data_IF_105339330265
#
_entry.id   IF_105339330265
#
_cell.length_a   1.000
_cell.length_b   1.000
_cell.length_c   1.000
_cell.angle_alpha   90.00
_cell.angle_beta   90.00
_cell.angle_gamma   90.00
#
_symmetry.space_group_name_H-M   'P 1'
#
loop_
_entity.id
_entity.type
_entity.pdbx_description
1 polymer ?
#
# COMPACT_ATOMS: atom_id res chain seq x y z
N UNK A 1 64.17 -26.46 71.31
CA UNK A 1 63.65 -25.26 71.12
C UNK A 1 63.61 -25.13 69.41
N UNK A 2 61.81 -24.91 68.52
CA UNK A 2 62.13 -25.35 67.68
C UNK A 2 60.81 -23.98 67.21
N UNK A 3 61.30 -23.21 66.54
CA UNK A 3 60.69 -22.23 65.09
C UNK A 3 61.41 -21.76 64.25
N UNK A 4 61.07 -22.09 63.17
CA UNK A 4 61.65 -21.07 61.95
C UNK A 4 60.61 -20.16 61.88
N UNK A 5 61.17 -18.96 61.38
CA UNK A 5 60.12 -17.61 61.35
C UNK A 5 59.66 -17.91 59.18
N UNK A 6 58.72 -18.64 59.31
CA UNK A 6 58.07 -18.59 57.90
C UNK A 6 57.27 -17.40 57.61
N UNK A 7 57.46 -16.36 57.17
CA UNK A 7 56.94 -15.21 56.88
C UNK A 7 55.68 -15.99 55.58
N UNK A 8 54.37 -15.14 55.70
CA UNK A 8 53.50 -15.99 54.78
C UNK A 8 53.70 -14.60 53.54
N UNK A 9 54.08 -14.56 52.44
CA UNK A 9 53.90 -14.15 51.29
C UNK A 9 52.54 -13.48 50.63
N UNK A 10 52.17 -12.08 50.90
CA UNK A 10 50.84 -12.00 50.42
C UNK A 10 50.80 -11.73 49.02
N UNK A 11 50.44 -12.75 48.43
CA UNK A 11 50.03 -12.61 47.36
C UNK A 11 49.01 -11.72 46.75
N UNK A 12 48.85 -10.76 46.55
CA UNK A 12 47.94 -10.13 46.12
C UNK A 12 47.37 -10.55 44.49
N UNK A 13 46.64 -11.27 44.32
CA UNK A 13 46.20 -11.65 42.75
C UNK A 13 45.20 -10.36 42.57
N UNK A 14 45.52 -9.20 41.96
CA UNK A 14 44.26 -8.65 41.46
C UNK A 14 43.82 -9.52 40.44
N UNK A 15 42.67 -9.59 40.45
CA UNK A 15 41.09 -10.06 39.76
C UNK A 15 41.12 -8.69 38.94
N UNK A 16 41.87 -8.94 37.60
CA UNK A 16 41.40 -7.54 36.75
C UNK A 16 39.96 -8.64 36.03
N UNK A 17 38.75 -7.91 36.40
CA UNK A 17 37.59 -8.34 35.97
C UNK A 17 37.46 -7.16 35.32
N UNK A 18 37.87 -7.67 33.56
CA UNK A 18 37.60 -7.15 32.54
C UNK A 18 36.49 -7.83 31.96
N UNK A 19 35.07 -7.33 32.64
CA UNK A 19 34.23 -7.80 31.98
C UNK A 19 33.40 -5.95 31.78
N UNK A 20 33.97 -6.03 30.67
CA UNK A 20 33.37 -4.74 29.21
C UNK A 20 31.71 -5.62 28.72
N UNK A 21 30.86 -5.68 29.74
CA UNK A 21 29.57 -6.28 29.39
C UNK A 21 28.50 -4.56 28.76
N UNK A 22 29.07 -4.58 27.36
CA UNK A 22 27.93 -2.93 27.18
C UNK A 22 26.48 -3.37 27.58
N UNK A 23 26.59 -2.87 28.29
CA UNK A 23 24.58 -2.56 28.35
C UNK A 23 23.92 -1.89 27.16
N UNK A 24 23.33 -3.13 26.28
CA UNK A 24 22.79 -2.43 25.15
C UNK A 24 21.42 -2.34 25.57
N UNK A 25 20.85 -1.05 25.60
CA UNK A 25 19.66 -0.47 25.93
C UNK A 25 19.02 -0.99 24.64
N UNK A 26 17.59 -1.97 24.76
CA UNK A 26 16.70 -2.32 23.70
C UNK A 26 15.37 -1.25 24.27
N UNK A 27 14.99 -0.05 23.50
CA UNK A 27 13.88 0.64 23.57
C UNK A 27 12.67 -0.02 23.24
N UNK A 28 12.15 -0.65 24.10
CA UNK A 28 10.68 -0.79 23.43
C UNK A 28 9.86 -0.17 23.36
N UNK A 29 9.03 -0.18 22.00
CA UNK A 29 8.36 1.02 21.51
C UNK A 29 6.65 0.70 21.58
N UNK A 30 5.93 0.72 21.74
CA UNK A 30 4.73 0.80 21.99
C UNK A 30 3.84 0.72 21.23
N UNK A 31 3.36 -0.09 20.23
CA UNK A 31 2.65 -0.26 19.18
C UNK A 31 1.02 -0.11 19.40
N UNK A 32 0.80 0.97 18.64
CA UNK A 32 -1.11 1.04 18.55
C UNK A 32 -2.16 0.48 18.01
N UNK A 33 -2.58 -0.20 18.12
CA UNK A 33 -4.31 -0.80 17.23
C UNK A 33 -4.39 -0.23 15.85
N UNK A 34 -4.41 -1.14 15.03
CA UNK A 34 -4.42 -0.08 13.98
C UNK A 34 -6.50 -0.07 13.55
N UNK A 35 -6.44 1.32 13.14
CA UNK A 35 -8.01 1.54 13.34
C UNK A 35 -8.57 1.22 11.57
N UNK A 36 -9.15 1.35 11.27
CA UNK A 36 -10.21 0.98 10.04
C UNK A 36 -10.12 1.57 8.71
N UNK A 37 -8.99 1.10 7.69
CA UNK A 37 -8.22 2.03 6.71
C UNK A 37 -9.76 2.49 5.63
N UNK A 38 -9.47 3.68 5.45
CA UNK A 38 -10.32 4.49 4.64
C UNK A 38 -9.64 4.43 3.33
N UNK A 39 -10.29 4.09 2.21
CA UNK A 39 -9.32 4.57 0.55
C UNK A 39 -10.19 5.56 0.28
N UNK A 40 -9.00 6.22 -0.25
CA UNK A 40 -9.60 7.76 -1.15
C UNK A 40 -9.26 7.13 -2.55
N UNK A 41 -10.25 7.72 -3.66
CA UNK A 41 -10.17 7.23 -5.25
C UNK A 41 -9.79 8.41 -5.70
N UNK A 42 -9.16 8.54 -6.63
CA UNK A 42 -8.46 10.22 -7.44
C UNK A 42 -8.41 9.24 -8.81
N UNK A 43 -9.57 9.79 -9.40
CA UNK A 43 -9.72 9.55 -11.11
C UNK A 43 -9.05 10.44 -11.98
N UNK A 44 -8.43 9.43 -12.85
CA UNK A 44 -7.40 10.12 -13.99
C UNK A 44 -8.08 9.53 -15.14
N UNK A 45 -7.68 10.14 -16.34
CA UNK A 45 -8.32 10.10 -17.88
C UNK A 45 -8.30 8.34 -18.20
N UNK A 46 -6.61 7.98 -17.80
CA UNK A 46 -6.31 6.89 -17.97
C UNK A 46 -6.12 5.59 -17.24
N UNK A 47 -6.23 6.15 -16.09
CA UNK A 47 -5.96 5.75 -15.11
C UNK A 47 -6.60 6.22 -13.57
N UNK A 48 -6.79 5.28 -12.86
CA UNK A 48 -7.37 5.56 -11.47
C UNK A 48 -6.52 5.09 -10.23
N UNK A 49 -6.43 6.20 -9.60
CA UNK A 49 -5.38 5.61 -7.82
C UNK A 49 -6.42 5.91 -6.46
N UNK A 50 -6.00 4.64 -6.27
CA UNK A 50 -6.31 4.02 -5.07
C UNK A 50 -5.15 4.59 -3.90
N UNK A 51 -6.25 5.12 -3.08
CA UNK A 51 -4.83 5.71 -1.82
C UNK A 51 -5.17 5.63 -0.17
N UNK A 52 -4.73 4.71 0.38
CA UNK A 52 -5.22 3.82 1.79
C UNK A 52 -4.86 4.35 2.63
N UNK A 53 -5.82 5.09 3.94
CA UNK A 53 -5.09 5.78 5.12
C UNK A 53 -5.53 5.52 6.19
N UNK A 54 -4.87 4.82 7.24
CA UNK A 54 -5.26 4.95 8.39
C UNK A 54 -5.29 6.22 9.20
N UNK A 55 -6.21 6.43 10.36
CA UNK A 55 -6.57 7.36 11.53
C UNK A 55 -5.64 7.05 12.52
N UNK A 56 -5.31 5.54 13.20
CA UNK A 56 -4.63 5.13 14.24
C UNK A 56 -3.88 4.07 13.94
N UNK A 57 -2.43 4.28 14.22
CA UNK A 57 -1.77 2.72 13.99
C UNK A 57 -0.03 3.24 14.37
N UNK A 58 0.54 2.24 14.42
CA UNK A 58 1.65 2.18 14.49
C UNK A 58 2.33 1.10 13.81
N UNK A 59 3.56 1.43 12.79
CA UNK A 59 4.76 0.68 12.08
C UNK A 59 3.52 0.23 10.89
N UNK A 60 2.78 0.31 10.27
CA UNK A 60 1.77 0.06 9.28
C UNK A 60 2.54 -0.56 8.10
N UNK A 61 2.04 -1.65 7.63
CA UNK A 61 2.04 -2.60 6.57
C UNK A 61 0.90 -2.19 5.96
N UNK A 62 1.51 -1.79 4.39
CA UNK A 62 -0.85 -1.93 3.62
C UNK A 62 -0.02 -3.16 2.23
N UNK A 63 -1.32 -3.82 2.04
CA UNK A 63 -1.47 -4.40 0.91
C UNK A 63 -2.75 -4.16 0.22
N UNK A 64 -3.20 -4.46 -0.98
CA UNK A 64 -4.06 -4.77 -1.12
C UNK A 64 -4.90 -5.79 -1.73
N UNK A 65 -5.93 -6.13 -1.67
CA UNK A 65 -6.98 -7.49 -2.39
C UNK A 65 -7.86 -7.06 -3.38
N UNK A 66 -7.91 -7.78 -4.44
CA UNK A 66 -8.64 -7.67 -5.50
C UNK A 66 -9.43 -8.57 -5.57
N UNK A 67 -11.21 -8.07 -5.42
CA UNK A 67 -12.46 -9.41 -5.22
C UNK A 67 -13.39 -9.43 -6.93
N UNK A 68 -13.17 -10.14 -7.53
CA UNK A 68 -13.57 -10.35 -8.85
C UNK A 68 -14.90 -11.23 -7.87
N UNK A 69 -15.78 -11.17 -9.10
CA UNK A 69 -17.20 -11.78 -9.07
C UNK A 69 -17.33 -13.32 -8.88
N UNK A 70 -16.52 -13.43 -9.37
CA UNK A 70 -15.62 -15.19 -9.61
C UNK A 70 -15.51 -15.74 -8.61
N UNK A 71 -14.30 -15.45 -8.33
CA UNK A 71 -13.46 -15.61 -6.68
C UNK A 71 -12.74 -14.59 -6.33
N UNK A 72 -12.05 -14.81 -4.99
CA UNK A 72 -11.38 -13.66 -4.63
C UNK A 72 -10.02 -14.08 -5.13
N UNK A 73 -9.54 -13.65 -6.00
CA UNK A 73 -8.43 -13.42 -6.26
C UNK A 73 -7.26 -13.35 -5.58
N UNK A 74 -6.18 -13.48 -5.18
CA UNK A 74 -5.22 -13.20 -3.98
C UNK A 74 -4.56 -12.42 -5.25
N UNK A 75 -4.86 -11.09 -5.65
CA UNK A 75 -4.27 -10.25 -5.94
C UNK A 75 -3.27 -9.54 -4.87
N UNK A 76 -1.87 -9.23 -4.29
CA UNK A 76 -1.93 -8.66 -3.07
C UNK A 76 -0.34 -7.67 -3.94
N UNK A 77 -0.97 -6.17 -3.97
CA UNK A 77 -0.18 -5.07 -4.21
C UNK A 77 0.00 -4.75 -2.85
N UNK A 78 1.52 -4.51 -2.75
CA UNK A 78 2.40 -3.80 -1.71
C UNK A 78 1.93 -2.08 -1.51
N UNK A 79 1.80 -1.58 -0.56
CA UNK A 79 2.15 -0.38 -0.26
C UNK A 79 0.48 0.21 -0.51
N UNK A 80 0.28 2.04 0.18
CA UNK A 80 -0.49 2.56 0.34
C UNK A 80 -1.33 2.91 -0.63
N UNK A 81 -0.29 3.07 -1.82
CA UNK A 81 -0.99 3.58 -3.30
C UNK A 81 -1.19 2.39 -4.50
N UNK A 82 -2.62 2.07 -5.12
CA UNK A 82 -2.84 1.24 -5.78
C UNK A 82 -2.79 2.32 -7.27
N UNK A 83 -2.09 1.81 -8.40
CA UNK A 83 -2.64 2.26 -9.57
C UNK A 83 -3.45 1.48 -10.46
N UNK A 84 -4.68 1.33 -11.07
CA UNK A 84 -5.37 0.82 -11.69
C UNK A 84 -5.55 1.25 -13.04
N UNK A 85 -5.40 0.80 -13.96
CA UNK A 85 -5.49 1.03 -15.23
C UNK A 85 -6.93 0.86 -15.61
N UNK A 86 -7.50 1.96 -16.39
CA UNK A 86 -8.35 2.22 -16.85
C UNK A 86 -8.57 1.31 -18.30
N UNK A 87 -8.96 -0.20 -17.91
CA UNK A 87 -8.80 -1.35 -19.24
C UNK A 87 -11.19 -1.14 -18.72
N UNK A 88 -11.12 -1.93 -20.09
CA UNK A 88 -12.66 -2.43 -20.26
C UNK A 88 -12.67 -3.40 -19.54
N UNK A 89 -12.56 -4.01 -18.53
CA UNK A 89 -13.20 -5.30 -17.55
C UNK A 89 -14.43 -4.98 -17.60
N UNK A 90 -15.03 -5.99 -18.85
CA UNK A 90 -16.98 -6.50 -18.30
C UNK A 90 -17.26 -6.15 -17.15
N UNK A 91 -16.62 -6.77 -16.14
CA UNK A 91 -17.12 -7.04 -14.74
C UNK A 91 -16.48 -5.93 -13.65
N UNK A 92 -17.16 -5.81 -12.93
CA UNK A 92 -17.31 -4.73 -11.49
C UNK A 92 -16.45 -5.30 -10.65
N UNK A 93 -14.87 -4.21 -10.90
CA UNK A 93 -13.65 -4.87 -9.76
C UNK A 93 -13.88 -4.49 -8.46
N UNK A 94 -14.07 -5.18 -7.33
CA UNK A 94 -13.80 -4.73 -5.87
C UNK A 94 -12.61 -4.36 -5.13
N UNK A 95 -11.98 -3.15 -4.79
CA UNK A 95 -10.39 -3.16 -3.96
C UNK A 95 -10.81 -2.87 -2.77
N UNK A 96 -9.91 -3.91 -1.89
CA UNK A 96 -9.67 -3.61 -0.21
C UNK A 96 -8.50 -3.45 0.38
N UNK A 97 -8.54 -2.22 1.00
CA UNK A 97 -6.92 -2.17 1.24
C UNK A 97 -6.89 -3.04 3.15
N UNK A 98 -5.82 -3.54 3.06
CA UNK A 98 -5.72 -4.32 4.42
C UNK A 98 -4.31 -3.52 5.36
N UNK A 99 -4.36 -3.01 6.08
CA UNK A 99 -3.16 -2.27 6.85
C UNK A 99 -3.04 -3.22 8.29
N UNK A 100 -2.15 -3.15 8.94
CA UNK A 100 -1.41 -4.08 9.46
C UNK A 100 -0.64 -4.05 10.32
N UNK A 101 -0.23 -4.29 11.81
CA UNK A 101 0.82 -4.40 12.15
C UNK A 101 0.80 -5.61 13.28
N UNK A 102 2.24 -5.52 13.67
CA UNK A 102 2.32 -6.96 14.51
C UNK A 102 0.92 -7.40 15.72
N UNK A 103 0.56 -6.34 15.88
CA UNK A 103 -0.49 -6.54 17.08
C UNK A 103 -2.01 -6.15 16.42
N UNK A 104 -2.31 -5.86 15.33
CA UNK A 104 -3.82 -6.15 14.41
C UNK A 104 -3.82 -5.88 13.23
N UNK A 105 -4.44 -6.31 12.36
CA UNK A 105 -5.37 -6.00 10.98
C UNK A 105 -6.13 -5.65 11.13
N UNK A 106 -6.95 -4.55 10.42
CA UNK A 106 -7.73 -4.28 9.14
C UNK A 106 -7.99 -4.18 8.17
N UNK A 107 -9.04 -4.53 7.31
CA UNK A 107 -9.64 -4.17 5.98
C UNK A 107 -10.95 -3.00 6.15
N UNK A 108 -10.29 -2.44 4.62
CA UNK A 108 -11.21 -1.14 4.07
C UNK A 108 -12.38 -1.96 3.72
N UNK A 109 -13.51 -0.78 3.64
CA UNK A 109 -14.77 -1.73 3.14
C UNK A 109 -14.28 -1.12 1.63
N UNK A 110 -15.10 -2.27 0.47
CA UNK A 110 -14.08 -2.65 -0.63
C UNK A 110 -14.84 -1.35 -1.51
N UNK A 111 -13.71 -0.84 -2.52
CA UNK A 111 -14.01 0.06 -3.81
C UNK A 111 -14.27 -1.00 -4.96
N UNK A 112 -15.70 -0.46 -5.51
CA UNK A 112 -15.83 -1.28 -6.73
C UNK A 112 -15.58 0.07 -7.63
N UNK A 113 -14.53 -0.55 -8.57
CA UNK A 113 -13.99 0.37 -9.69
C UNK A 113 -14.85 -0.30 -11.11
N UNK A 114 -15.62 0.44 -11.88
CA UNK A 114 -16.14 -0.07 -13.04
C UNK A 114 -15.44 0.91 -13.89
N UNK A 115 -14.07 0.32 -14.60
CA UNK A 115 -13.51 0.71 -15.63
C UNK A 115 -14.32 0.48 -17.44
N UNK A 116 -15.19 1.27 -17.54
CA UNK A 116 -16.03 1.12 -18.42
C UNK A 116 -15.02 2.00 -20.15
N UNK A 117 -15.28 1.79 -21.03
CA UNK A 117 -15.38 1.71 -22.60
C UNK A 117 -14.63 3.30 -23.08
N UNK A 118 -13.80 3.12 -24.54
CA UNK A 118 -13.28 4.37 -25.15
C UNK A 118 -14.68 4.93 -25.42
N UNK A 119 -15.80 5.25 -25.05
CA UNK A 119 -17.06 6.08 -24.83
C UNK A 119 -16.64 7.62 -24.55
N UNK A 120 -15.58 8.06 -24.19
CA UNK A 120 -15.95 9.69 -23.29
C UNK A 120 -15.16 10.53 -24.64
N UNK A 121 -14.05 9.67 -25.20
CA UNK A 121 -13.11 10.33 -26.40
C UNK A 121 -13.94 10.41 -27.44
N UNK A 122 -14.99 9.80 -27.83
CA UNK A 122 -15.81 9.99 -28.71
C UNK A 122 -16.32 11.08 -28.79
N UNK A 123 -16.92 11.74 -27.20
CA UNK A 123 -17.61 12.85 -27.14
C UNK A 123 -16.87 14.27 -27.42
N UNK A 124 -15.65 13.87 -26.94
CA UNK A 124 -14.12 15.02 -27.44
C UNK A 124 -14.12 15.25 -29.06
N UNK A 125 -13.99 14.09 -29.36
CA UNK A 125 -13.94 14.33 -30.54
C UNK A 125 -15.08 14.53 -31.87
N UNK A 126 -15.91 14.00 -31.36
CA UNK A 126 -17.05 14.80 -31.93
C UNK A 126 -17.45 16.65 -32.05
N UNK A 127 -16.80 17.21 -31.28
CA UNK A 127 -17.14 18.61 -30.59
C UNK A 127 -15.82 19.08 -31.34
N UNK A 128 -14.96 18.81 -31.72
CA UNK A 128 -13.94 19.26 -32.94
C UNK A 128 -14.32 19.55 -34.04
N UNK A 129 -15.32 18.63 -34.64
CA UNK A 129 -15.85 18.95 -35.89
C UNK A 129 -17.48 19.75 -36.64
N UNK A 130 -17.85 20.20 -34.96
CA UNK A 130 -18.84 20.88 -34.90
C UNK A 130 -18.62 22.96 -35.63
N UNK A 131 -17.24 22.96 -35.81
CA UNK A 131 -16.67 24.12 -35.78
C UNK A 131 -16.89 24.27 -37.28
N UNK A 132 -17.79 25.11 -38.11
CA UNK A 132 -17.80 25.75 -38.88
C UNK A 132 -17.07 25.80 -40.09
N UNK A 133 -17.85 24.72 -41.28
CA UNK A 133 -17.73 24.04 -42.86
C UNK A 133 -19.00 23.93 -43.33
N UNK A 134 -19.17 24.80 -44.56
CA UNK A 134 -19.97 24.67 -45.68
C UNK A 134 -20.69 23.47 -46.20
N UNK A 135 -21.62 22.93 -46.15
CA UNK A 135 -22.05 21.78 -46.94
C UNK A 135 -21.44 22.42 -48.76
N UNK A 136 -21.32 20.99 -49.68
CA UNK A 136 -21.73 21.26 -50.94
C UNK A 136 -22.74 20.36 -50.89
N UNK A 137 -23.49 20.37 -51.49
CA UNK A 137 -24.78 20.12 -51.88
C UNK A 137 -24.59 19.58 -53.42
N UNK A 138 -24.52 18.53 -53.67
CA UNK A 138 -23.84 17.78 -54.94
C UNK A 138 -24.48 16.55 -54.76
N UNK A 139 -25.77 16.53 -55.35
CA UNK A 139 -26.56 14.87 -55.33
C UNK A 139 -25.87 13.13 -55.60
N UNK A 140 -26.22 12.56 -55.16
CA UNK A 140 -26.19 10.85 -55.60
C UNK A 140 -27.26 10.24 -55.26
N UNK A 141 -27.81 10.79 -56.53
CA UNK A 141 -29.11 9.40 -57.10
C UNK A 141 -28.44 8.19 -56.87
N UNK A 142 -29.42 7.11 -56.05
CA UNK A 142 -28.96 5.75 -55.97
C UNK A 142 -29.88 5.14 -55.28
N UNK A 143 -31.02 4.25 -56.22
CA UNK A 143 -32.04 3.53 -56.03
C UNK A 143 -31.78 2.14 -54.85
N UNK A 144 -32.76 2.36 -54.06
CA UNK A 144 -33.72 0.93 -53.66
C UNK A 144 -34.16 0.13 -54.59
#
# INVERSE_FOLDING_TARGET
MVRPTTQPGFISSRLASSSFGTCFSMTVGCMKRVSQPIVRVSDGFTNVTLNCSVSKGTGIAYYWKKATYLDSENFTSSGSVLVVKSGCEEQAVGYSCVAENPISQQISLPVTIKLCAEGALYQYRLLLFYGRGKWPTSGLSGRC
#
